data_IF_422092270675
#
_entry.id   IF_422092270675
#
_cell.length_a   1.000
_cell.length_b   1.000
_cell.length_c   1.000
_cell.angle_alpha   90.00
_cell.angle_beta   90.00
_cell.angle_gamma   90.00
#
_symmetry.space_group_name_H-M   'P 1'
#
loop_
_entity.id
_entity.type
_entity.pdbx_description
1 polymer ?
#
# COMPACT_ATOMS: atom_id res chain seq x y z
N UNK A 1 -3.00 11.18 -62.81
CA UNK A 1 -2.16 10.24 -61.84
C UNK A 1 -2.33 10.47 -60.53
N UNK A 2 -3.31 9.96 -59.77
CA UNK A 2 -3.57 10.61 -58.54
C UNK A 2 -3.00 9.37 -57.56
N UNK A 3 -1.87 9.98 -57.07
CA UNK A 3 -0.95 8.96 -56.13
C UNK A 3 -1.46 9.58 -54.69
N UNK A 4 -2.61 8.61 -54.41
CA UNK A 4 -2.85 8.54 -52.95
C UNK A 4 -2.03 7.84 -52.01
N UNK A 5 -0.79 8.63 -51.31
CA UNK A 5 -0.44 8.15 -49.98
C UNK A 5 -1.23 8.20 -48.80
N UNK A 6 -1.71 6.77 -48.58
CA UNK A 6 -1.71 6.13 -47.32
C UNK A 6 -1.10 6.57 -46.76
N UNK A 7 -0.92 7.47 -45.48
CA UNK A 7 -0.30 7.66 -44.38
C UNK A 7 -1.15 7.22 -43.29
N UNK A 8 -0.66 5.51 -43.11
CA UNK A 8 -0.83 5.01 -41.73
C UNK A 8 -0.23 6.04 -40.70
N UNK A 9 -1.35 6.83 -39.90
CA UNK A 9 -1.46 7.40 -38.77
C UNK A 9 -1.94 6.40 -37.84
N UNK A 10 -0.99 5.55 -37.06
CA UNK A 10 -1.67 5.22 -36.07
C UNK A 10 -1.77 5.98 -34.90
N UNK A 11 -2.87 6.80 -34.86
CA UNK A 11 -2.83 7.85 -33.43
C UNK A 11 -3.42 6.49 -32.06
N UNK A 12 -2.91 5.97 -31.81
CA UNK A 12 -3.58 5.53 -30.78
C UNK A 12 -2.25 3.88 -29.70
N UNK A 13 -2.40 4.17 -28.50
CA UNK A 13 -1.86 3.46 -27.61
C UNK A 13 0.04 3.80 -27.36
N UNK A 14 0.12 4.89 -26.60
CA UNK A 14 0.40 5.18 -26.01
C UNK A 14 0.25 5.16 -24.46
N UNK A 15 -0.45 3.68 -24.51
CA UNK A 15 -0.93 3.29 -23.13
C UNK A 15 0.04 3.16 -22.42
N UNK A 16 0.42 4.43 -21.56
CA UNK A 16 1.15 5.16 -20.50
C UNK A 16 0.48 4.13 -19.75
N UNK A 17 0.84 2.33 -19.14
CA UNK A 17 0.37 2.12 -17.79
C UNK A 17 0.64 2.45 -16.54
N UNK A 18 0.34 3.38 -16.29
CA UNK A 18 0.33 3.81 -15.13
C UNK A 18 0.07 2.89 -14.01
N UNK A 19 0.80 2.11 -13.67
CA UNK A 19 0.00 1.27 -12.42
C UNK A 19 0.22 1.78 -11.56
N UNK A 20 -1.62 1.78 -11.02
CA UNK A 20 -1.75 2.40 -10.02
C UNK A 20 -0.41 2.34 -8.48
N UNK A 21 -0.63 3.76 -8.41
CA UNK A 21 0.74 3.68 -6.90
C UNK A 21 0.20 3.37 -5.64
N UNK A 22 0.54 2.43 -4.91
CA UNK A 22 -0.20 2.28 -3.89
C UNK A 22 -0.81 3.52 -3.09
N UNK A 23 -1.26 3.00 -2.70
CA UNK A 23 -1.91 3.80 -1.29
C UNK A 23 -1.38 3.83 0.25
N UNK A 24 -1.19 4.10 1.25
CA UNK A 24 -0.59 3.92 2.59
C UNK A 24 -1.33 4.99 3.93
N UNK A 25 -1.27 4.64 4.97
CA UNK A 25 -1.78 5.78 6.15
C UNK A 25 -0.36 5.43 6.12
N UNK A 26 -0.15 6.94 7.02
CA UNK A 26 1.15 7.48 7.40
C UNK A 26 0.95 8.56 8.22
N UNK A 27 1.71 7.96 9.99
CA UNK A 27 1.95 8.58 11.12
C UNK A 27 2.91 8.30 11.55
N UNK A 28 3.30 8.79 12.89
CA UNK A 28 4.06 8.36 13.92
C UNK A 28 6.08 9.34 13.52
N UNK A 29 5.42 10.38 12.75
CA UNK A 29 6.86 11.00 12.69
C UNK A 29 6.96 12.00 13.50
N UNK A 30 8.71 11.57 14.23
CA UNK A 30 9.50 11.98 15.61
C UNK A 30 10.18 13.59 14.67
N UNK A 31 9.19 14.49 14.22
CA UNK A 31 10.24 15.88 13.66
C UNK A 31 9.07 16.68 14.36
N UNK A 32 9.75 17.07 15.66
CA UNK A 32 8.70 18.09 15.90
C UNK A 32 7.89 18.43 17.30
N UNK A 33 7.63 16.78 17.68
CA UNK A 33 7.04 17.06 19.53
C UNK A 33 4.85 16.88 18.76
N UNK A 34 4.73 16.59 17.84
CA UNK A 34 3.47 16.64 17.45
C UNK A 34 2.83 15.24 17.27
N UNK A 35 3.32 14.00 16.53
CA UNK A 35 3.11 12.70 16.21
C UNK A 35 3.05 11.15 16.83
N UNK A 36 3.41 11.99 18.27
CA UNK A 36 3.33 10.13 19.07
C UNK A 36 2.36 9.72 19.40
N UNK A 37 0.82 10.61 19.57
CA UNK A 37 -0.72 10.37 20.29
C UNK A 37 -1.45 10.07 19.54
N UNK A 38 -1.01 9.74 18.18
CA UNK A 38 -2.30 9.72 16.62
C UNK A 38 -2.07 8.25 15.91
N UNK A 39 -0.98 7.61 16.24
CA UNK A 39 -1.26 6.61 15.37
C UNK A 39 -1.43 5.25 15.94
N UNK A 40 -2.55 5.13 16.62
CA UNK A 40 -2.52 3.85 17.74
C UNK A 40 -3.12 2.45 16.69
N UNK A 41 -3.51 1.45 17.19
CA UNK A 41 -3.64 0.04 16.54
C UNK A 41 -4.79 -0.26 17.74
N UNK A 42 -6.11 -0.34 17.00
CA UNK A 42 -6.33 0.50 15.71
C UNK A 42 -6.09 1.65 15.11
N UNK A 43 -5.81 1.62 14.06
CA UNK A 43 -5.83 2.86 13.82
C UNK A 43 -6.54 3.82 13.66
N UNK A 44 -7.06 5.25 14.78
CA UNK A 44 -8.18 6.32 14.00
C UNK A 44 -7.32 7.46 13.27
N UNK A 45 -8.47 6.98 11.89
CA UNK A 45 -8.30 7.78 10.54
C UNK A 45 -8.86 9.01 11.02
N UNK A 46 -9.47 9.07 11.75
CA UNK A 46 -10.16 10.43 11.55
C UNK A 46 -9.48 11.45 12.15
N UNK A 47 -8.37 10.95 13.16
CA UNK A 47 -6.97 12.02 13.27
C UNK A 47 -6.55 13.18 12.60
N UNK A 48 -6.00 14.17 12.97
CA UNK A 48 -5.55 15.21 11.55
C UNK A 48 -3.86 14.64 11.40
N UNK A 49 -3.55 14.35 12.31
CA UNK A 49 -2.00 13.53 11.92
C UNK A 49 -1.86 12.51 11.24
N UNK A 50 -3.08 11.78 10.82
CA UNK A 50 -2.95 10.45 10.04
C UNK A 50 -3.69 11.03 8.56
N UNK A 51 -2.07 10.42 7.98
CA UNK A 51 -2.62 10.95 6.31
C UNK A 51 -2.49 9.56 5.26
N UNK A 52 -2.99 10.05 4.37
CA UNK A 52 -3.15 8.63 2.77
C UNK A 52 -2.05 9.31 1.88
N UNK A 53 -1.14 8.61 2.01
CA UNK A 53 0.26 8.71 1.32
C UNK A 53 0.13 8.17 -0.23
N UNK A 54 0.69 8.39 -1.35
CA UNK A 54 0.66 7.42 -2.70
C UNK A 54 2.31 7.03 -2.37
N UNK A 55 2.49 5.75 -2.69
CA UNK A 55 3.76 5.04 -2.53
C UNK A 55 4.79 5.52 -4.19
N UNK A 56 5.50 6.03 -3.92
CA UNK A 56 6.20 6.39 -5.55
C UNK A 56 7.23 5.34 -6.14
N UNK A 57 7.41 4.21 -5.19
CA UNK A 57 7.68 3.07 -5.57
C UNK A 57 7.08 2.00 -5.78
N UNK A 58 6.73 1.22 -7.25
CA UNK A 58 5.94 -0.22 -7.04
C UNK A 58 6.76 -0.81 -6.25
N UNK A 59 7.99 -1.28 -5.53
CA UNK A 59 8.84 -1.72 -4.49
C UNK A 59 7.98 -1.65 -3.55
N UNK A 60 7.34 -0.45 -3.34
CA UNK A 60 6.76 -0.46 -1.64
C UNK A 60 5.65 -1.41 -1.36
N UNK A 61 5.73 -1.41 -0.12
CA UNK A 61 4.08 -2.01 0.51
C UNK A 61 3.85 -1.09 2.00
N UNK A 62 2.88 -0.70 2.28
CA UNK A 62 2.32 0.04 3.44
C UNK A 62 2.61 -0.84 4.52
N UNK A 63 3.98 -0.11 5.92
CA UNK A 63 4.42 -0.70 6.95
C UNK A 63 3.98 -0.05 8.18
N UNK A 64 3.33 -1.56 9.29
CA UNK A 64 3.15 -0.78 10.34
C UNK A 64 4.55 -1.20 11.41
N UNK A 65 4.99 -0.58 11.98
CA UNK A 65 6.07 -0.43 13.03
C UNK A 65 5.46 -0.22 14.15
N UNK A 66 5.29 -1.58 15.27
CA UNK A 66 5.31 -1.24 16.57
C UNK A 66 6.68 -1.21 17.15
N UNK A 67 6.94 -0.56 17.74
CA UNK A 67 7.96 -0.46 18.76
C UNK A 67 7.63 -0.23 20.92
N UNK A 68 8.73 -0.94 21.51
CA UNK A 68 8.00 -1.35 22.57
C UNK A 68 8.99 -1.03 23.54
N UNK A 69 9.08 0.23 24.35
CA UNK A 69 9.89 0.63 24.90
C UNK A 69 10.46 -0.18 26.39
N UNK A 70 11.39 0.25 26.88
CA UNK A 70 11.38 -0.05 28.35
C UNK A 70 10.54 -0.02 29.18
N UNK A 71 9.99 1.54 29.26
CA UNK A 71 8.82 1.72 30.57
C UNK A 71 7.75 0.63 29.71
N UNK A 72 7.35 0.34 29.10
CA UNK A 72 6.51 -0.33 28.81
C UNK A 72 5.45 0.46 27.29
N UNK A 73 6.14 1.74 27.06
CA UNK A 73 5.66 2.55 26.27
C UNK A 73 5.68 1.79 24.70
N UNK A 74 4.19 1.82 24.08
CA UNK A 74 4.18 1.36 22.65
C UNK A 74 3.60 2.44 21.95
N UNK A 75 5.09 2.14 20.80
CA UNK A 75 4.11 3.40 19.62
C UNK A 75 4.34 2.61 18.71
N UNK A 76 3.45 3.16 17.57
CA UNK A 76 3.20 3.02 16.47
C UNK A 76 3.65 4.21 15.63
N UNK A 77 4.21 3.31 14.05
CA UNK A 77 4.57 4.38 12.92
C UNK A 77 3.79 3.29 11.76
N UNK A 78 3.82 3.81 11.00
CA UNK A 78 2.57 3.96 9.77
C UNK A 78 3.40 4.80 8.55
N UNK A 79 3.75 3.74 7.70
CA UNK A 79 4.24 4.38 6.39
C UNK A 79 4.45 3.60 4.97
N UNK A 80 4.22 4.03 3.61
CA UNK A 80 5.51 3.74 2.70
C UNK A 80 6.73 2.94 3.11
N UNK A 81 7.10 2.12 2.32
CA UNK A 81 8.51 1.41 2.47
C UNK A 81 8.93 0.24 1.91
N UNK A 82 9.89 -0.41 1.78
CA UNK A 82 10.55 -1.57 0.92
C UNK A 82 10.44 -2.70 2.52
N UNK A 83 10.30 -3.28 2.12
CA UNK A 83 10.22 -4.30 3.25
C UNK A 83 10.52 -6.02 2.71
N UNK A 84 11.28 -6.56 3.03
CA UNK A 84 12.05 -8.05 2.69
C UNK A 84 10.90 -9.21 2.74
N UNK A 85 9.80 -9.19 3.56
CA UNK A 85 8.58 -9.81 3.96
C UNK A 85 7.45 -8.88 3.78
N UNK A 86 6.89 -9.34 2.82
CA UNK A 86 5.58 -8.94 1.95
C UNK A 86 4.28 -10.06 2.55
N UNK A 87 3.17 -8.99 3.01
CA UNK A 87 1.64 -9.49 3.71
C UNK A 87 2.18 -10.23 5.04
N UNK A 88 3.40 -10.31 5.87
CA UNK A 88 3.62 -10.88 7.16
C UNK A 88 4.09 -9.50 8.21
N UNK A 89 4.27 -9.92 9.52
CA UNK A 89 4.61 -9.16 10.32
C UNK A 89 5.84 -10.65 10.98
N UNK A 90 6.71 -9.36 11.57
CA UNK A 90 8.11 -9.85 11.98
C UNK A 90 8.62 -8.95 13.05
N UNK A 91 9.13 -9.96 14.40
CA UNK A 91 9.27 -9.03 15.51
C UNK A 91 11.22 -8.69 14.90
N UNK A 92 11.43 -8.13 15.34
CA UNK A 92 13.04 -7.15 15.20
C UNK A 92 13.12 -6.96 16.67
N UNK A 93 14.99 -6.73 16.67
CA UNK A 93 15.14 -6.04 17.79
C UNK A 93 16.16 -5.03 17.16
N UNK A 94 15.94 -3.92 17.73
CA UNK A 94 16.63 -2.82 16.80
C UNK A 94 18.04 -2.54 18.23
N UNK A 95 19.09 -2.90 17.85
CA UNK A 95 20.10 -2.87 18.53
C UNK A 95 21.09 -0.84 18.38
N UNK A 96 20.97 0.19 18.97
CA UNK A 96 21.19 0.95 18.77
C UNK A 96 22.89 0.75 19.51
N UNK A 97 23.68 0.84 18.17
CA UNK A 97 25.23 0.43 18.43
C UNK A 97 25.64 1.27 19.89
N UNK A 98 25.38 2.68 19.37
CA UNK A 98 25.98 4.05 20.42
C UNK A 98 25.63 3.75 21.92
N UNK A 99 24.47 3.01 21.96
CA UNK A 99 24.11 3.46 23.20
C UNK A 99 23.72 1.86 24.18
N UNK A 100 23.99 0.78 23.20
CA UNK A 100 23.23 -0.61 23.75
C UNK A 100 22.41 -0.87 24.12
N UNK A 101 21.29 0.24 23.98
CA UNK A 101 19.78 -0.05 23.85
C UNK A 101 19.54 -0.86 22.75
N UNK A 102 18.69 -2.10 23.70
CA UNK A 102 17.71 -2.57 22.66
C UNK A 102 16.16 -2.60 22.51
N UNK A 103 15.81 -2.19 21.33
CA UNK A 103 14.21 -1.80 21.16
C UNK A 103 13.70 -2.91 20.47
N UNK A 104 12.79 -3.88 21.17
CA UNK A 104 11.77 -4.61 20.46
C UNK A 104 10.78 -4.35 19.75
N UNK A 105 10.47 -4.53 18.31
CA UNK A 105 10.25 -3.86 17.23
C UNK A 105 9.51 -4.71 16.76
N UNK A 106 7.95 -5.09 16.22
CA UNK A 106 7.21 -5.42 15.16
C UNK A 106 7.03 -4.74 14.17
N UNK A 107 7.62 -5.49 12.89
CA UNK A 107 7.43 -4.88 11.48
C UNK A 107 5.95 -5.62 10.83
N UNK A 108 5.35 -5.02 10.46
CA UNK A 108 4.23 -5.72 9.22
C UNK A 108 4.08 -4.91 7.73
N UNK A 109 4.11 -5.59 7.10
CA UNK A 109 4.05 -5.00 5.54
C UNK A 109 2.86 -5.83 4.67
N UNK A 110 2.28 -5.07 4.08
CA UNK A 110 1.02 -4.87 3.14
C UNK A 110 0.59 -4.59 2.16
N UNK A 111 -0.06 -5.09 0.44
CA UNK A 111 0.18 -4.15 -0.78
C UNK A 111 -1.04 -4.29 -1.11
N UNK A 112 -2.26 -4.21 -0.38
CA UNK A 112 -3.52 -3.11 -0.76
C UNK A 112 -3.69 -2.26 -0.01
N UNK A 113 -4.22 -1.31 -1.04
CA UNK A 113 -4.38 0.05 -0.49
C UNK A 113 -5.08 -0.25 0.95
N UNK A 114 -4.33 1.14 1.43
CA UNK A 114 -4.71 1.17 3.10
C UNK A 114 -4.56 0.17 4.04
N UNK A 115 -3.97 -1.12 3.64
CA UNK A 115 -4.22 -1.81 4.43
C UNK A 115 -3.64 -2.19 6.02
N UNK A 116 -2.66 -1.05 5.99
CA UNK A 116 -1.98 -0.91 7.60
C UNK A 116 -3.02 -0.48 8.43
N UNK A 117 -4.36 -0.59 8.56
CA UNK A 117 -4.81 -0.10 9.47
C UNK A 117 -4.94 -0.94 10.75
N UNK A 118 -4.85 -2.16 10.94
CA UNK A 118 -4.69 -3.25 12.11
C UNK A 118 -4.04 -3.89 12.82
N UNK A 119 -3.93 -4.71 13.89
CA UNK A 119 -3.09 -5.96 13.84
C UNK A 119 -3.95 -7.11 13.79
N UNK A 120 -3.56 -8.37 13.25
CA UNK A 120 -2.93 -8.50 12.00
C UNK A 120 -3.14 -7.92 10.83
N UNK A 121 -2.94 -7.56 10.12
CA UNK A 121 -2.75 -7.21 8.91
C UNK A 121 -3.91 -7.75 7.84
N UNK A 122 -4.94 -7.38 7.06
CA UNK A 122 -5.66 -8.60 6.44
C UNK A 122 -4.94 -8.88 5.30
N UNK A 123 -4.87 -10.35 5.66
CA UNK A 123 -3.84 -10.65 3.97
C UNK A 123 -5.20 -10.79 3.15
N UNK A 124 -4.43 -9.81 2.38
CA UNK A 124 -5.78 -9.48 0.66
C UNK A 124 -5.40 -10.90 -0.20
N UNK A 125 -6.68 -11.41 0.59
CA UNK A 125 -6.86 -12.76 -0.35
C UNK A 125 -8.04 -12.50 -1.66
N UNK A 126 -8.17 -11.50 -2.23
CA UNK A 126 -9.06 -11.62 -3.68
C UNK A 126 -8.45 -11.49 -5.05
N UNK A 127 -7.66 -12.51 -5.55
CA UNK A 127 -7.06 -12.69 -7.07
C UNK A 127 -8.99 -13.08 -7.69
N UNK A 128 -9.99 -11.54 -7.63
CA UNK A 128 -11.07 -12.04 -8.28
C UNK A 128 -10.61 -11.62 -9.73
N UNK A 129 -10.60 -12.87 -10.50
CA UNK A 129 -10.51 -12.51 -11.98
C UNK A 129 -11.95 -12.91 -12.18
N UNK A 130 -12.61 -11.85 -12.80
CA UNK A 130 -13.97 -12.61 -12.92
C UNK A 130 -14.20 -11.78 -14.43
N UNK A 131 -13.69 -12.02 -15.58
CA UNK A 131 -13.66 -12.03 -16.96
C UNK A 131 -14.90 -13.21 -17.18
N UNK A 132 -15.94 -12.37 -17.21
CA UNK A 132 -17.53 -13.86 -17.79
C UNK A 132 -18.63 -12.08 -17.67
N UNK A 133 -18.81 -11.95 -19.10
CA UNK A 133 -20.40 -11.57 -19.89
C UNK A 133 -19.94 -10.80 -20.54
N UNK A 134 -19.02 -11.05 -21.49
CA UNK A 134 -19.19 -10.39 -23.01
C UNK A 134 -19.64 -11.68 -23.83
N UNK A 135 -20.65 -12.17 -24.16
CA UNK A 135 -21.16 -13.18 -24.84
C UNK A 135 -22.21 -13.67 -24.88
N UNK A 136 -23.88 -12.42 -24.47
CA UNK A 136 -25.31 -12.76 -24.53
C UNK A 136 -25.56 -11.82 -25.50
N UNK A 137 -25.03 -10.96 -26.16
CA UNK A 137 -26.18 -9.74 -27.28
C UNK A 137 -26.09 -10.55 -28.51
N UNK A 138 -25.59 -11.74 -28.93
CA UNK A 138 -25.08 -12.19 -30.30
C UNK A 138 -26.46 -13.17 -30.66
N UNK A 139 -27.14 -13.76 -29.43
CA UNK A 139 -28.30 -15.00 -29.30
C UNK A 139 -29.44 -14.45 -29.44
N UNK A 140 -29.52 -13.05 -29.71
CA UNK A 140 -31.00 -12.06 -29.63
C UNK A 140 -31.68 -12.28 -31.30
N UNK A 141 -30.82 -12.95 -32.25
CA UNK A 141 -30.91 -12.84 -33.61
C UNK A 141 -31.43 -14.03 -34.14
N UNK A 142 -32.51 -14.73 -34.19
CA UNK A 142 -32.86 -15.42 -34.54
C UNK A 142 -34.02 -16.84 -33.67
N UNK A 143 -35.34 -16.09 -33.44
CA UNK A 143 -36.33 -16.98 -33.50
C UNK A 143 -37.70 -16.31 -33.68
N UNK A 144 -37.90 -16.33 -35.18
CA UNK A 144 -39.48 -16.33 -35.21
C UNK A 144 -40.06 -14.75 -34.79
#
# INVERSE_FOLDING_TARGET
>A
MNSLRFLFFLPGLLLYNRVASLKCYECGYWKGNIAMYSCFDPLDTTHEDVRVTECTDQRHSCLKVKSVFEDGDVHYRRKCGKYKYKDTCKNLVHVNATTNYTLPMEICSCRTDLCNIAVPMPTSSTRTVLLAAVLWEFLGSVQT
#
